data_IF_108318470389
#
_entry.id   IF_108318470389
#
_cell.length_a   1.000
_cell.length_b   1.000
_cell.length_c   1.000
_cell.angle_alpha   90.00
_cell.angle_beta   90.00
_cell.angle_gamma   90.00
#
_symmetry.space_group_name_H-M   'P 1'
#
loop_
_entity.id
_entity.type
_entity.pdbx_description
1 polymer ?
#
# COMPACT_ATOMS: atom_id res chain seq x y z
N UNK A 1 38.46 14.32 2.09
CA UNK A 1 37.03 13.52 2.34
C UNK A 1 36.04 14.89 1.62
N UNK A 2 36.27 16.32 2.09
CA UNK A 2 35.08 17.22 0.82
C UNK A 2 34.60 16.83 -0.36
N UNK A 3 35.26 16.02 -0.88
CA UNK A 3 35.71 15.90 -2.43
C UNK A 3 34.47 14.95 -2.48
N UNK A 4 35.09 13.86 -2.07
CA UNK A 4 33.79 12.83 -2.05
C UNK A 4 32.67 12.69 -1.51
N UNK A 5 32.29 13.57 -0.32
CA UNK A 5 30.82 13.53 -0.09
C UNK A 5 30.02 14.83 -0.78
N UNK A 6 31.09 15.49 -2.10
CA UNK A 6 30.16 16.51 -3.16
C UNK A 6 29.83 15.42 -4.12
N UNK A 7 30.92 14.90 -4.10
CA UNK A 7 30.31 13.73 -5.74
C UNK A 7 29.66 12.47 -5.30
N UNK A 8 29.78 12.24 -3.87
CA UNK A 8 28.63 11.63 -3.51
C UNK A 8 27.37 12.57 -3.73
N UNK A 9 27.11 13.45 -3.03
CA UNK A 9 26.24 14.02 -3.79
C UNK A 9 25.13 14.16 -4.62
N UNK A 10 26.38 14.71 -5.30
CA UNK A 10 25.95 14.95 -6.49
C UNK A 10 25.60 13.75 -7.29
N UNK A 11 26.27 12.61 -6.91
CA UNK A 11 25.88 11.14 -7.24
C UNK A 11 24.26 10.91 -6.73
N UNK A 12 24.01 10.51 -5.67
CA UNK A 12 22.82 10.60 -4.60
C UNK A 12 21.81 11.64 -5.13
N UNK A 13 21.78 12.82 -5.50
CA UNK A 13 20.99 13.76 -6.19
C UNK A 13 20.77 13.72 -7.46
N UNK A 14 21.31 12.40 -8.13
CA UNK A 14 20.49 11.99 -9.56
C UNK A 14 18.74 11.57 -9.18
N UNK A 15 18.19 12.19 -9.31
CA UNK A 15 16.88 12.22 -9.63
C UNK A 15 15.83 11.12 -8.85
N UNK A 16 16.40 9.80 -8.80
CA UNK A 16 15.70 8.36 -9.21
C UNK A 16 16.19 8.07 -7.82
N UNK A 17 17.59 8.02 -7.22
CA UNK A 17 18.12 7.09 -5.99
C UNK A 17 17.50 7.64 -4.64
N UNK A 18 16.94 8.56 -4.43
CA UNK A 18 16.45 9.04 -3.25
C UNK A 18 15.01 9.13 -3.29
N UNK A 19 14.21 9.28 -3.96
CA UNK A 19 12.75 8.61 -4.29
C UNK A 19 12.88 6.91 -4.25
N UNK A 20 13.52 6.25 -4.61
CA UNK A 20 13.55 4.74 -4.76
C UNK A 20 14.04 4.21 -3.34
N UNK A 21 14.80 4.88 -2.46
CA UNK A 21 14.99 4.45 -0.99
C UNK A 21 14.69 5.05 -0.10
N UNK A 22 13.96 6.50 -0.28
CA UNK A 22 12.07 6.38 0.47
C UNK A 22 10.95 5.29 0.42
N UNK A 23 11.24 4.75 -0.72
CA UNK A 23 10.09 4.02 -1.47
C UNK A 23 10.24 3.31 -0.60
N UNK A 24 11.48 2.24 -0.70
CA UNK A 24 11.65 1.21 0.10
C UNK A 24 11.86 1.18 1.16
N UNK A 25 11.98 2.40 2.37
CA UNK A 25 12.11 2.23 3.51
C UNK A 25 10.76 2.46 3.86
N UNK A 26 9.86 3.29 3.12
CA UNK A 26 8.24 3.16 3.88
C UNK A 26 8.09 2.52 2.96
N UNK A 27 7.68 1.54 2.42
CA UNK A 27 7.26 -0.15 1.90
C UNK A 27 7.53 -0.94 3.09
N UNK A 28 8.94 -1.33 3.72
CA UNK A 28 9.48 -2.22 4.79
C UNK A 28 8.69 -1.59 5.76
N UNK A 29 8.49 -0.54 6.50
CA UNK A 29 7.46 0.44 7.34
C UNK A 29 6.10 -0.35 7.02
N UNK A 30 5.65 0.07 5.74
CA UNK A 30 4.30 -0.10 5.83
C UNK A 30 4.23 -1.80 6.04
N UNK A 31 4.75 -2.63 5.37
CA UNK A 31 4.80 -4.32 5.06
C UNK A 31 4.76 -4.45 6.64
N UNK A 32 5.15 -4.17 7.99
CA UNK A 32 5.85 -4.20 9.10
C UNK A 32 4.20 -3.74 9.85
N UNK A 33 3.59 -2.84 9.63
CA UNK A 33 2.43 -2.40 10.43
C UNK A 33 1.23 -3.34 9.61
N UNK A 34 1.37 -4.00 8.39
CA UNK A 34 0.36 -4.33 7.98
C UNK A 34 0.30 -6.02 8.65
N UNK A 35 1.34 -6.66 8.23
CA UNK A 35 1.63 -7.85 9.38
C UNK A 35 1.48 -7.94 10.67
N UNK A 36 1.71 -6.67 11.33
CA UNK A 36 1.37 -6.39 12.99
C UNK A 36 -0.46 -6.78 12.84
N UNK A 37 -1.13 -5.66 11.86
CA UNK A 37 -2.37 -5.58 12.09
C UNK A 37 -2.78 -7.12 11.83
N UNK A 38 -2.67 -8.03 11.18
CA UNK A 38 -2.75 -9.28 10.48
C UNK A 38 -2.62 -10.20 11.67
N UNK A 39 -1.47 -10.42 12.53
CA UNK A 39 -0.84 -11.21 12.97
C UNK A 39 -1.36 -11.07 14.50
N UNK A 40 -1.31 -9.70 15.21
CA UNK A 40 -1.62 -9.11 16.24
C UNK A 40 -3.50 -8.80 16.12
N UNK A 41 -3.85 -8.63 15.58
CA UNK A 41 -5.10 -8.14 16.09
C UNK A 41 -5.98 -9.26 14.82
N UNK A 42 -5.86 -9.73 13.45
CA UNK A 42 -7.19 -9.87 12.68
C UNK A 42 -7.03 -11.55 13.07
N UNK A 43 -5.52 -12.17 13.40
CA UNK A 43 -5.76 -13.55 13.57
C UNK A 43 -6.19 -13.60 15.26
N UNK A 44 -5.77 -13.46 16.23
CA UNK A 44 -6.38 -13.31 16.92
C UNK A 44 -7.63 -13.40 17.53
N UNK A 45 -8.55 -12.50 17.02
CA UNK A 45 -10.06 -12.49 17.01
C UNK A 45 -10.73 -14.27 15.69
N UNK A 46 -10.11 -14.02 14.70
CA UNK A 46 -10.43 -15.03 13.77
C UNK A 46 -10.15 -16.53 14.57
N UNK A 47 -9.16 -16.38 15.25
CA UNK A 47 -8.53 -17.80 16.53
C UNK A 47 -10.21 -18.16 17.30
N UNK A 48 -10.63 -16.92 17.89
CA UNK A 48 -11.62 -16.94 18.78
C UNK A 48 -12.74 -17.31 18.11
N UNK A 49 -13.20 -16.99 17.07
CA UNK A 49 -14.37 -16.98 15.82
C UNK A 49 -14.47 -18.41 15.31
N UNK A 50 -13.23 -19.22 14.88
CA UNK A 50 -13.65 -20.33 13.97
C UNK A 50 -12.50 -21.30 15.07
N UNK A 51 -11.95 -21.27 16.27
CA UNK A 51 -11.55 -21.90 17.21
C UNK A 51 -10.27 -22.37 16.95
N UNK A 52 -9.41 -22.87 17.79
CA UNK A 52 -8.07 -22.87 18.02
C UNK A 52 -7.56 -23.89 16.70
N UNK A 53 -8.14 -23.93 15.75
CA UNK A 53 -7.05 -24.88 14.41
C UNK A 53 -5.84 -24.78 14.10
N UNK A 54 -4.82 -25.41 14.75
CA UNK A 54 -3.66 -25.87 14.87
C UNK A 54 -3.41 -26.51 13.44
N UNK A 55 -3.78 -25.78 12.50
CA UNK A 55 -3.07 -26.01 11.25
C UNK A 55 -1.36 -26.36 11.13
N UNK A 56 -0.81 -25.45 12.14
CA UNK A 56 0.54 -25.03 12.19
C UNK A 56 1.25 -26.80 12.33
N UNK A 57 0.61 -27.26 13.09
CA UNK A 57 1.33 -28.46 14.06
C UNK A 57 1.28 -29.80 13.15
N UNK A 58 0.39 -29.54 12.06
CA UNK A 58 0.22 -31.00 11.09
C UNK A 58 1.82 -30.86 10.16
N UNK A 59 2.14 -32.35 10.39
CA UNK A 59 2.98 -32.75 9.40
C UNK A 59 3.45 -33.78 9.89
N UNK A 60 4.39 -34.17 8.04
CA UNK A 60 4.01 -35.95 8.31
C UNK A 60 5.40 -36.11 8.56
N UNK A 61 6.12 -37.15 8.96
CA UNK A 61 7.88 -37.36 9.43
C UNK A 61 8.09 -37.96 8.09
N UNK A 62 8.44 -37.60 6.94
CA UNK A 62 9.24 -38.12 6.10
C UNK A 62 10.22 -39.35 6.39
N UNK A 63 10.93 -39.10 7.34
CA UNK A 63 12.31 -40.15 7.59
C UNK A 63 12.24 -40.54 9.59
N UNK A 64 11.70 -41.77 10.24
CA UNK A 64 12.33 -41.61 11.19
C UNK A 64 13.19 -42.51 11.40
N UNK A 65 14.25 -41.53 11.90
CA UNK A 65 15.88 -42.32 12.09
C UNK A 65 15.65 -42.44 14.05
N UNK A 66 16.08 -43.60 14.57
CA UNK A 66 16.04 -43.45 15.96
C UNK A 66 16.73 -42.94 17.08
N UNK A 67 17.89 -42.34 16.15
CA UNK A 67 19.37 -42.18 17.04
C UNK A 67 19.44 -40.53 16.27
N UNK A 68 18.72 -39.47 15.66
CA UNK A 68 18.98 -38.60 14.38
C UNK A 68 17.73 -37.76 14.16
N UNK A 69 18.30 -36.38 13.78
CA UNK A 69 16.94 -35.44 13.42
C UNK A 69 15.99 -36.07 12.69
N UNK A 70 15.00 -36.14 12.94
CA UNK A 70 13.36 -36.10 12.27
C UNK A 70 13.46 -35.41 11.20
N UNK A 71 13.20 -35.67 9.93
CA UNK A 71 12.58 -34.94 8.77
C UNK A 71 11.32 -35.11 9.00
N UNK A 72 10.57 -33.89 9.21
CA UNK A 72 9.31 -33.81 8.79
C UNK A 72 8.93 -32.63 8.15
N UNK A 73 8.09 -33.46 7.14
CA UNK A 73 7.33 -32.63 6.19
C UNK A 73 6.01 -31.77 7.20
N UNK A 74 6.45 -30.48 7.54
CA UNK A 74 5.60 -29.40 7.97
C UNK A 74 4.21 -28.79 7.20
N UNK A 75 3.84 -29.34 6.16
CA UNK A 75 2.92 -28.97 5.26
C UNK A 75 1.50 -28.00 5.92
N UNK A 76 1.13 -28.23 7.32
CA UNK A 76 0.47 -26.95 8.25
C UNK A 76 1.02 -26.17 8.39
N UNK A 77 2.12 -26.03 8.48
CA UNK A 77 2.99 -24.53 8.55
C UNK A 77 2.99 -23.62 7.06
N UNK A 78 3.00 -24.32 6.19
CA UNK A 78 2.98 -23.87 4.66
C UNK A 78 1.73 -23.62 4.19
N UNK A 79 0.33 -24.10 4.76
CA UNK A 79 -0.47 -24.08 4.55
C UNK A 79 -1.39 -22.87 5.83
N UNK A 80 -0.11 -22.71 6.75
CA UNK A 80 -0.82 -21.60 7.53
C UNK A 80 -0.06 -20.16 6.96
N UNK A 81 1.13 -20.56 6.49
CA UNK A 81 1.31 -18.90 5.37
C UNK A 81 0.68 -18.78 4.24
N UNK A 82 0.13 -19.20 3.69
CA UNK A 82 -0.94 -19.02 2.84
C UNK A 82 -2.04 -18.20 3.33
N UNK A 83 -2.67 -18.94 4.14
CA UNK A 83 -3.49 -17.94 4.77
C UNK A 83 -3.18 -16.66 5.47
N UNK A 84 -1.86 -16.47 6.08
CA UNK A 84 -1.39 -15.06 6.51
C UNK A 84 -1.35 -14.67 5.07
N UNK A 85 -0.77 -14.62 3.82
CA UNK A 85 -0.75 -14.35 2.63
C UNK A 85 -2.00 -13.72 2.32
N UNK A 86 -3.10 -14.89 2.47
CA UNK A 86 -4.10 -14.07 1.91
C UNK A 86 -5.10 -12.93 2.66
N UNK A 87 -4.22 -13.26 4.35
CA UNK A 87 -5.08 -12.22 5.65
C UNK A 87 -4.88 -10.62 5.19
N UNK A 88 -3.14 -10.58 5.01
CA UNK A 88 -2.35 -9.31 4.66
C UNK A 88 -2.65 -8.78 3.51
N UNK A 89 -3.14 -9.69 1.98
CA UNK A 89 -3.50 -9.16 1.01
C UNK A 89 -4.78 -8.43 1.08
N UNK A 90 -5.51 -9.48 1.70
CA UNK A 90 -6.88 -8.69 2.06
C UNK A 90 -7.09 -7.34 2.78
N UNK A 91 -6.00 -6.90 3.74
CA UNK A 91 -5.95 -6.07 4.77
C UNK A 91 -5.49 -4.97 3.96
N UNK A 92 -4.35 -5.26 2.95
CA UNK A 92 -3.97 -4.20 2.37
C UNK A 92 -5.24 -3.68 1.36
N UNK A 93 -5.71 -4.42 1.28
CA UNK A 93 -6.95 -4.10 -0.39
C UNK A 93 -7.80 -2.98 0.84
N UNK A 94 -7.98 -3.96 1.49
CA UNK A 94 -9.32 -3.04 2.81
C UNK A 94 -8.91 -1.42 3.06
N UNK A 95 -7.42 -0.79 3.18
CA UNK A 95 -6.56 -0.55 3.61
C UNK A 95 -6.89 0.71 2.35
N UNK A 96 -6.35 0.43 1.16
CA UNK A 96 -6.24 0.81 -0.15
C UNK A 96 -7.66 1.80 -0.18
N UNK A 97 -8.57 0.65 -0.41
CA UNK A 97 -10.34 0.67 -0.54
C UNK A 97 -10.40 2.13 0.86
N UNK A 98 -9.69 1.99 1.42
CA UNK A 98 -10.15 3.14 2.95
C UNK A 98 -9.82 4.22 2.26
N UNK A 99 -8.41 4.65 2.27
CA UNK A 99 -7.86 5.73 1.49
C UNK A 99 -8.39 6.27 0.40
N UNK A 100 -9.02 5.22 -0.68
CA UNK A 100 -9.21 5.69 -1.93
C UNK A 100 -10.62 6.12 -1.36
N UNK A 101 -11.64 5.89 -0.73
CA UNK A 101 -12.22 6.36 -0.11
C UNK A 101 -12.86 7.62 0.36
N UNK A 102 -11.89 7.91 1.19
CA UNK A 102 -11.59 9.26 1.72
C UNK A 102 -11.24 10.45 0.50
N UNK A 103 -9.97 9.62 -0.21
CA UNK A 103 -9.73 10.65 -1.63
C UNK A 103 -10.13 10.87 -2.11
N UNK A 104 -10.97 10.46 -2.94
CA UNK A 104 -12.41 10.73 -3.38
C UNK A 104 -13.25 11.56 -2.97
N UNK A 105 -13.76 11.52 -2.01
CA UNK A 105 -14.21 12.65 -1.02
C UNK A 105 -13.54 14.19 -1.03
N UNK A 106 -12.46 14.31 -1.21
CA UNK A 106 -11.36 15.03 -1.24
C UNK A 106 -11.37 15.77 -2.62
N UNK A 107 -10.98 14.89 -3.33
CA UNK A 107 -10.82 14.81 -5.22
C UNK A 107 -12.46 15.41 -5.45
N UNK A 108 -13.47 15.39 -5.22
CA UNK A 108 -15.27 15.69 -5.75
C UNK A 108 -15.13 16.90 -5.05
N UNK A 109 -14.56 17.24 -4.01
CA UNK A 109 -14.67 18.49 -3.59
C UNK A 109 -13.49 19.37 -4.19
N UNK A 110 -12.58 19.46 -4.62
CA UNK A 110 -11.49 20.23 -5.71
C UNK A 110 -12.35 19.99 -6.97
N UNK A 111 -12.37 19.14 -7.62
CA UNK A 111 -12.53 19.19 -8.79
C UNK A 111 -14.46 20.26 -8.91
N UNK A 112 -14.95 20.41 -7.96
CA UNK A 112 -16.18 20.63 -7.66
C UNK A 112 -15.98 22.67 -7.70
N UNK A 113 -14.82 23.11 -6.79
CA UNK A 113 -14.16 24.28 -6.38
C UNK A 113 -13.75 24.48 -7.63
N UNK A 114 -12.52 23.67 -8.55
CA UNK A 114 -12.13 24.19 -10.05
C UNK A 114 -12.95 24.77 -10.93
N UNK A 115 -14.00 23.14 -10.88
CA UNK A 115 -15.33 23.27 -12.45
C UNK A 115 -16.07 24.64 -11.89
N UNK A 116 -16.02 25.30 -10.42
CA UNK A 116 -16.79 26.13 -10.46
C UNK A 116 -16.07 27.52 -10.59
N UNK A 117 -14.73 27.92 -10.43
CA UNK A 117 -13.68 28.52 -10.82
C UNK A 117 -13.66 28.70 -12.75
N UNK A 118 -13.13 27.26 -12.67
CA UNK A 118 -13.32 27.12 -14.50
C UNK A 118 -14.72 27.80 -15.00
N UNK A 119 -16.00 27.69 -14.56
CA UNK A 119 -17.03 27.55 -14.68
C UNK A 119 -17.54 29.50 -14.81
N UNK A 120 -17.25 30.09 -14.00
CA UNK A 120 -17.36 31.74 -13.91
C UNK A 120 -15.93 31.82 -14.34
N UNK A 121 -14.90 32.01 -14.96
CA UNK A 121 -13.48 31.96 -15.74
C UNK A 121 -14.33 32.28 -17.34
N UNK A 122 -14.64 30.56 -17.30
CA UNK A 122 -15.81 30.20 -18.93
C UNK A 122 -16.50 31.22 -19.02
N UNK A 123 -17.86 31.67 -18.46
CA UNK A 123 -18.64 32.33 -18.95
C UNK A 123 -18.11 33.93 -18.55
N UNK A 124 -17.05 34.60 -17.97
CA UNK A 124 -16.73 35.77 -18.69
C UNK A 124 -15.78 35.81 -19.87
N UNK A 125 -14.99 34.52 -19.90
CA UNK A 125 -14.92 34.92 -21.50
C UNK A 125 -15.16 34.49 -22.52
N UNK A 126 -16.98 33.56 -22.71
CA UNK A 126 -17.77 33.71 -23.34
C UNK A 126 -18.71 35.24 -23.73
N UNK A 127 -18.69 36.08 -22.34
CA UNK A 127 -18.95 37.47 -22.85
C UNK A 127 -18.36 38.08 -23.27
N UNK A 128 -17.25 38.08 -23.05
CA UNK A 128 -15.89 39.21 -24.01
C UNK A 128 -15.92 38.30 -25.01
N UNK A 129 -15.90 37.03 -25.37
CA UNK A 129 -16.17 37.38 -26.84
C UNK A 129 -17.69 37.40 -27.33
N UNK A 130 -18.11 37.49 -26.87
CA UNK A 130 -19.23 37.98 -27.61
C UNK A 130 -19.59 39.40 -28.35
N UNK A 131 -18.97 40.28 -26.58
CA UNK A 131 -18.84 41.85 -26.86
C UNK A 131 -17.72 41.95 -27.90
N UNK A 132 -16.53 41.45 -27.98
CA UNK A 132 -15.97 41.23 -28.92
C UNK A 132 -16.45 40.96 -30.52
N UNK A 133 -17.22 40.73 -30.54
CA UNK A 133 -18.17 40.61 -31.74
C UNK A 133 -18.66 41.30 -32.20
N UNK A 134 -19.47 41.47 -31.36
CA UNK A 134 -20.56 43.19 -30.96
C UNK A 134 -19.42 44.22 -31.54
N UNK A 135 -18.39 44.96 -31.21
CA UNK A 135 -17.46 45.79 -31.66
C UNK A 135 -16.77 45.40 -32.93
N UNK A 136 -16.63 44.33 -33.26
CA UNK A 136 -15.85 44.21 -34.55
C UNK A 136 -16.86 43.69 -35.93
N UNK A 137 -18.28 44.08 -35.94
CA UNK A 137 -19.36 44.56 -36.55
C UNK A 137 -20.04 45.79 -36.38
#
# INVERSE_FOLDING_TARGET
MRKFIDEFKKFAIKGNMFDLAIGVIIGAAFSKIVTSLVDDVIMPVLSVVIGRINIAEAGIPLIKNPDGEQIILKYGAFINNIIDFLLISLSIFIFIRLINKFKRKEEIKEEKEEKKEKSEEIQLLEEIRDLLKEKHN
#
